data_IF_034240180967
#
_entry.id   IF_034240180967
#
_cell.length_a   1.000
_cell.length_b   1.000
_cell.length_c   1.000
_cell.angle_alpha   90.00
_cell.angle_beta   90.00
_cell.angle_gamma   90.00
#
_symmetry.space_group_name_H-M   'P 1'
#
loop_
_entity.id
_entity.type
_entity.pdbx_description
1 polymer ?
#
# COMPACT_ATOMS: atom_id res chain seq x y z
N UNK A 1 5.17 3.81 -16.01
CA UNK A 1 3.98 3.51 -14.75
C UNK A 1 4.76 3.99 -13.49
N UNK A 2 4.12 4.75 -12.91
CA UNK A 2 4.77 5.28 -11.24
C UNK A 2 4.49 4.47 -10.39
N UNK A 3 5.78 3.58 -9.53
CA UNK A 3 6.11 2.82 -9.09
C UNK A 3 6.29 3.12 -7.49
N UNK A 4 6.09 2.59 -6.35
CA UNK A 4 6.36 3.12 -5.43
C UNK A 4 6.37 1.64 -4.23
N UNK A 5 6.88 1.34 -3.67
CA UNK A 5 7.49 0.30 -2.75
C UNK A 5 7.01 0.49 -0.87
N UNK A 6 6.56 0.11 0.00
CA UNK A 6 6.57 0.01 0.86
C UNK A 6 7.60 -1.05 1.47
N UNK A 7 8.82 -0.95 1.30
CA UNK A 7 9.77 -1.47 2.00
C UNK A 7 11.00 -1.21 2.91
N UNK A 8 11.77 -2.46 3.76
CA UNK A 8 12.31 -2.11 5.04
C UNK A 8 13.31 -1.09 5.14
N UNK A 9 13.71 -0.59 4.11
CA UNK A 9 14.87 0.38 3.36
C UNK A 9 14.20 2.26 3.20
N UNK A 10 13.46 1.53 1.98
CA UNK A 10 12.59 2.90 1.44
C UNK A 10 12.29 3.62 2.46
N UNK A 11 11.77 5.04 1.72
CA UNK A 11 10.97 6.19 2.27
C UNK A 11 9.93 5.85 2.43
N UNK A 12 8.51 6.48 3.48
CA UNK A 12 7.01 6.22 2.77
C UNK A 12 6.74 6.51 1.74
N UNK A 13 5.67 5.61 1.21
CA UNK A 13 4.94 5.44 -0.03
C UNK A 13 4.60 7.41 -0.58
N UNK A 14 4.02 8.19 0.46
CA UNK A 14 4.15 9.82 0.39
C UNK A 14 6.11 10.06 -0.09
N UNK A 15 6.86 10.01 1.01
CA UNK A 15 7.44 10.68 0.73
C UNK A 15 8.36 9.87 -0.91
N UNK A 16 7.96 8.89 -1.46
CA UNK A 16 8.75 8.47 -2.55
C UNK A 16 8.04 9.28 -3.70
N UNK A 17 6.62 9.25 -3.50
CA UNK A 17 5.56 9.96 -4.20
C UNK A 17 5.95 11.67 -4.44
N UNK A 18 6.54 12.43 -3.46
CA UNK A 18 6.95 13.58 -3.14
C UNK A 18 7.89 13.55 -3.82
N UNK A 19 9.52 12.80 -3.77
CA UNK A 19 10.32 12.90 -4.52
C UNK A 19 10.30 12.15 -5.80
N UNK A 20 9.66 11.98 -6.56
CA UNK A 20 9.26 11.86 -8.05
C UNK A 20 8.24 12.55 -8.74
N UNK A 21 7.86 13.89 -7.73
CA UNK A 21 7.76 15.04 -8.34
C UNK A 21 6.01 15.00 -8.26
N UNK A 22 5.74 14.25 -7.70
CA UNK A 22 3.66 13.83 -7.46
C UNK A 22 3.53 13.83 -8.96
N UNK A 23 4.45 13.03 -10.15
CA UNK A 23 3.56 12.82 -11.07
C UNK A 23 3.39 11.14 -11.42
N UNK A 24 2.27 11.55 -12.15
CA UNK A 24 2.15 9.83 -12.50
C UNK A 24 2.40 9.62 -13.83
N UNK A 25 3.68 8.76 -13.89
CA UNK A 25 4.58 8.62 -15.12
C UNK A 25 3.82 7.28 -15.97
N UNK A 26 2.99 7.30 -17.07
CA UNK A 26 2.67 6.73 -17.56
C UNK A 26 1.58 7.46 -18.93
N UNK A 27 1.99 6.89 -19.90
CA UNK A 27 1.01 7.49 -21.55
C UNK A 27 -0.16 5.52 -21.21
N UNK A 28 -0.12 4.70 -20.29
CA UNK A 28 -1.28 4.07 -19.96
C UNK A 28 -2.15 3.80 -19.14
N UNK A 29 -2.26 4.97 -18.68
CA UNK A 29 -2.77 5.59 -17.13
C UNK A 29 -2.46 4.15 -15.96
N UNK A 30 -1.38 3.98 -15.23
CA UNK A 30 -1.15 3.34 -14.32
C UNK A 30 -0.42 3.18 -13.28
N UNK A 31 -0.62 3.09 -11.90
CA UNK A 31 0.35 2.71 -10.82
C UNK A 31 0.41 2.01 -10.39
N UNK A 32 1.59 1.35 -9.88
CA UNK A 32 1.95 0.53 -8.91
C UNK A 32 2.29 0.60 -7.43
N UNK A 33 1.47 0.41 -6.26
CA UNK A 33 2.26 0.29 -5.17
C UNK A 33 2.37 -1.04 -4.80
N UNK A 34 3.07 -1.13 -4.22
CA UNK A 34 3.83 -2.77 -3.63
C UNK A 34 3.93 -2.17 -2.20
N UNK A 35 3.17 -3.68 -1.09
CA UNK A 35 3.19 -3.43 0.22
C UNK A 35 3.97 -4.90 0.16
N UNK A 36 5.26 -4.54 0.80
CA UNK A 36 6.67 -5.75 0.76
C UNK A 36 7.00 -5.40 2.43
N UNK A 37 7.78 -6.35 3.13
CA UNK A 37 8.49 -6.62 4.70
C UNK A 37 8.31 -5.09 5.19
N UNK A 38 7.57 -5.07 6.33
CA UNK A 38 7.32 -3.20 6.95
C UNK A 38 8.84 -2.56 7.04
N UNK A 39 8.59 -1.39 7.02
CA UNK A 39 9.70 -0.73 6.96
C UNK A 39 10.57 -0.95 8.53
N UNK A 40 11.87 -0.66 8.39
CA UNK A 40 12.92 -1.22 9.45
C UNK A 40 12.47 -2.15 10.63
N UNK A 41 11.88 -3.56 9.58
CA UNK A 41 12.42 -4.95 9.84
C UNK A 41 12.96 -5.69 8.59
N UNK A 42 13.83 -6.64 9.18
CA UNK A 42 14.55 -7.39 8.65
C UNK A 42 13.60 -8.49 8.31
N UNK A 43 13.93 -8.75 7.01
CA UNK A 43 13.32 -9.91 6.02
C UNK A 43 12.91 -11.49 6.93
N UNK A 44 13.97 -11.79 7.62
CA UNK A 44 13.24 -13.05 8.15
C UNK A 44 12.71 -12.49 9.95
N UNK A 45 12.74 -11.66 10.29
CA UNK A 45 12.24 -11.31 11.59
C UNK A 45 10.84 -11.55 11.38
N UNK A 46 10.33 -10.28 9.79
CA UNK A 46 9.21 -10.70 9.52
C UNK A 46 8.35 -11.82 9.17
N UNK A 47 9.32 -12.70 8.22
CA UNK A 47 8.85 -14.06 7.86
C UNK A 47 8.85 -15.17 9.12
N UNK A 48 9.62 -15.30 9.97
CA UNK A 48 9.17 -15.64 11.21
C UNK A 48 8.07 -15.28 12.31
N UNK A 49 7.43 -13.98 11.96
CA UNK A 49 6.60 -13.49 12.96
C UNK A 49 5.12 -13.62 11.89
N UNK A 50 5.32 -13.92 10.69
CA UNK A 50 4.21 -13.98 9.97
C UNK A 50 3.84 -15.24 9.68
N UNK A 51 4.27 -16.52 9.59
CA UNK A 51 4.15 -17.53 9.08
C UNK A 51 3.46 -18.62 10.24
N UNK A 52 2.24 -19.70 9.77
CA UNK A 52 2.08 -19.55 8.23
C UNK A 52 1.31 -18.60 7.51
N UNK A 53 1.50 -16.91 7.62
CA UNK A 53 0.54 -16.37 6.84
C UNK A 53 -1.11 -16.69 6.78
N UNK A 54 -1.82 -16.61 8.37
CA UNK A 54 -2.97 -17.30 8.58
C UNK A 54 -3.83 -16.15 8.39
N UNK A 55 -2.99 -15.18 9.47
CA UNK A 55 -3.88 -14.28 10.24
C UNK A 55 -3.20 -12.41 10.15
N UNK A 56 -3.63 -11.43 10.51
CA UNK A 56 -2.73 -10.23 10.69
C UNK A 56 -2.08 -10.28 11.88
N UNK A 57 -0.91 -10.16 11.42
CA UNK A 57 0.07 -10.03 12.74
C UNK A 57 0.06 -8.32 13.30
N UNK A 58 0.03 -8.37 14.92
CA UNK A 58 0.09 -7.47 15.41
C UNK A 58 1.22 -6.36 15.50
N UNK A 59 1.40 -5.20 15.32
CA UNK A 59 2.43 -4.24 15.13
C UNK A 59 3.31 -4.44 13.51
N UNK A 60 2.94 -5.44 13.07
CA UNK A 60 3.49 -5.76 11.49
C UNK A 60 3.03 -4.71 10.20
N UNK A 61 1.52 -4.40 10.75
CA UNK A 61 1.02 -4.11 9.48
C UNK A 61 0.75 -2.32 10.26
N UNK A 62 1.94 -1.66 9.36
CA UNK A 62 1.91 -0.34 9.59
C UNK A 62 0.66 0.72 9.33
N UNK A 63 0.17 1.13 10.28
CA UNK A 63 -0.72 1.78 10.05
C UNK A 63 -0.78 3.09 8.99
N UNK A 64 0.06 3.85 8.94
CA UNK A 64 1.07 4.60 8.01
C UNK A 64 0.58 4.00 6.09
N UNK A 65 1.11 2.83 6.18
CA UNK A 65 1.20 2.02 5.10
C UNK A 65 0.05 1.96 4.56
N UNK A 66 -0.88 1.84 5.43
CA UNK A 66 -2.75 1.75 4.62
C UNK A 66 -3.01 2.78 4.19
N UNK A 67 -2.52 4.03 5.50
CA UNK A 67 -3.22 5.20 5.13
C UNK A 67 -2.81 5.78 3.50
N UNK A 68 -1.54 5.32 3.36
CA UNK A 68 -0.60 6.57 2.37
C UNK A 68 -1.16 5.81 0.94
N UNK A 69 -1.24 4.07 0.96
CA UNK A 69 -1.48 3.60 -0.24
C UNK A 69 -2.91 3.93 -0.07
N UNK A 70 -4.15 4.25 0.43
CA UNK A 70 -5.69 4.95 0.08
C UNK A 70 -5.30 6.11 0.11
N UNK A 71 -4.69 6.97 0.50
CA UNK A 71 -4.58 8.89 0.06
C UNK A 71 -4.18 8.50 -1.25
N UNK A 72 -3.20 7.72 -2.02
CA UNK A 72 -2.31 7.65 -2.89
C UNK A 72 -3.24 6.56 -3.86
N UNK A 73 -4.05 5.96 -3.91
CA UNK A 73 -4.47 5.33 -4.69
C UNK A 73 -6.11 6.31 -4.84
N UNK A 74 -6.54 7.49 -3.95
CA UNK A 74 -7.91 7.89 -4.62
C UNK A 74 -7.24 9.31 -5.19
N UNK A 75 -5.72 9.70 -4.82
CA UNK A 75 -5.38 10.76 -5.62
C UNK A 75 -5.17 10.51 -7.01
N UNK A 76 -5.01 9.22 -7.19
CA UNK A 76 -4.69 8.28 -8.80
C UNK A 76 -5.82 8.46 -9.50
N UNK A 77 -6.62 7.59 -8.56
CA UNK A 77 -8.12 7.82 -9.20
C UNK A 77 -8.88 8.97 -9.77
N UNK A 78 -8.43 9.92 -8.84
CA UNK A 78 -9.14 10.62 -8.92
C UNK A 78 -8.63 11.90 -10.78
N UNK A 79 -7.42 11.73 -10.68
CA UNK A 79 -6.56 11.45 -12.00
C UNK A 79 -6.84 11.00 -12.77
N UNK A 80 -7.70 9.92 -13.55
CA UNK A 80 -8.31 9.00 -14.17
C UNK A 80 -6.71 7.85 -14.48
N UNK A 81 -6.05 7.67 -13.17
CA UNK A 81 -5.14 6.86 -13.20
C UNK A 81 -5.50 5.54 -12.29
N UNK A 82 -5.16 4.55 -12.91
CA UNK A 82 -5.60 3.02 -12.02
C UNK A 82 -4.82 2.53 -11.05
N UNK A 83 -4.85 2.73 -10.23
CA UNK A 83 -3.75 2.19 -8.93
C UNK A 83 -3.91 0.79 -9.05
N UNK A 84 -3.19 -0.39 -9.09
CA UNK A 84 -2.63 -1.57 -8.84
C UNK A 84 -2.11 -1.86 -7.45
N UNK A 85 -2.65 -1.87 -6.75
CA UNK A 85 -1.61 -2.23 -5.14
C UNK A 85 -1.61 -3.75 -5.35
N UNK A 86 -0.37 -4.61 -5.25
CA UNK A 86 0.56 -5.52 -5.19
C UNK A 86 1.15 -5.80 -3.22
N UNK A 87 0.26 -6.90 -2.66
CA UNK A 87 0.72 -7.42 -1.07
C UNK A 87 1.22 -8.43 -0.92
N UNK A 88 2.11 -8.27 -0.29
CA UNK A 88 2.97 -9.60 -0.02
C UNK A 88 2.55 -10.12 1.72
N UNK A 89 1.99 -11.05 2.05
CA UNK A 89 1.81 -11.82 3.46
C UNK A 89 2.76 -11.48 4.32
N UNK A 90 4.19 -10.78 4.31
CA UNK A 90 5.10 -10.17 5.29
C UNK A 90 5.04 -8.80 5.29
N UNK A 91 3.99 -7.92 4.67
CA UNK A 91 3.91 -6.79 5.21
C UNK A 91 2.89 -7.24 6.28
N UNK A 92 1.99 -7.61 7.00
CA UNK A 92 1.23 -8.21 8.05
C UNK A 92 0.29 -9.05 8.38
N UNK A 93 1.46 -10.20 7.45
CA UNK A 93 0.71 -11.34 7.79
C UNK A 93 0.02 -12.38 7.15
N UNK A 94 -1.24 -11.81 6.47
CA UNK A 94 -2.19 -12.30 5.54
C UNK A 94 -2.36 -11.31 4.82
N UNK A 95 -1.82 -11.59 3.21
CA UNK A 95 -2.53 -10.68 2.31
C UNK A 95 -3.82 -10.56 1.63
N UNK A 96 -4.60 -11.79 1.98
CA UNK A 96 -5.90 -11.38 1.66
C UNK A 96 -6.44 -10.22 2.75
N UNK A 97 -6.29 -10.72 3.81
CA UNK A 97 -7.13 -9.90 5.11
C UNK A 97 -6.27 -8.44 4.84
N UNK A 98 -4.95 -7.78 4.48
CA UNK A 98 -4.64 -6.67 4.32
C UNK A 98 -5.33 -6.43 2.86
N UNK A 99 -5.60 -6.66 1.94
CA UNK A 99 -6.50 -6.64 0.90
C UNK A 99 -7.77 -6.06 1.01
N UNK A 100 -8.41 -6.90 2.18
CA UNK A 100 -9.51 -6.09 2.57
C UNK A 100 -9.54 -5.20 3.19
N UNK A 101 -9.02 -4.97 4.44
CA UNK A 101 -8.54 -3.75 4.71
C UNK A 101 -8.66 -2.47 3.94
N UNK A 102 -7.58 -2.36 2.94
CA UNK A 102 -7.67 -1.60 2.08
C UNK A 102 -8.35 -1.25 1.65
N UNK A 103 -9.26 -2.12 0.66
CA UNK A 103 -10.45 -2.00 -0.15
C UNK A 103 -11.55 -1.25 0.70
N UNK A 104 -11.44 -1.70 2.26
CA UNK A 104 -12.58 -1.49 2.83
C UNK A 104 -11.99 -0.18 3.22
N UNK A 105 -10.76 0.31 3.83
CA UNK A 105 -10.73 1.86 3.83
C UNK A 105 -10.82 2.60 2.60
N UNK A 106 -10.30 2.18 1.72
CA UNK A 106 -10.70 3.02 0.28
C UNK A 106 -12.26 3.14 0.43
N UNK A 107 -13.07 2.30 0.06
CA UNK A 107 -14.60 2.52 -0.18
C UNK A 107 -14.75 3.33 0.95
N UNK A 108 -14.60 3.45 2.23
CA UNK A 108 -15.13 4.17 3.00
C UNK A 108 -14.48 5.90 3.07
N UNK A 109 -13.48 6.12 2.37
CA UNK A 109 -13.04 7.12 1.86
C UNK A 109 -13.46 7.89 0.65
N UNK A 110 -14.43 7.33 0.04
CA UNK A 110 -15.10 7.84 -1.05
C UNK A 110 -16.00 9.02 -0.20
N UNK A 111 -16.44 9.99 -1.10
CA UNK A 111 -17.76 10.75 -0.76
C UNK A 111 -18.90 9.79 -1.14
N UNK A 112 -19.80 9.95 -0.31
CA UNK A 112 -21.22 9.49 -0.06
C UNK A 112 -21.55 10.19 -1.61
N UNK A 113 -22.60 9.25 -2.57
CA UNK A 113 -23.07 9.76 -3.57
C UNK A 113 -24.10 10.50 -3.31
N UNK A 114 -24.42 11.59 -3.98
CA UNK A 114 -25.26 12.69 -4.07
C UNK A 114 -26.57 12.23 -4.46
N UNK A 115 -27.80 11.82 -3.43
CA UNK A 115 -28.82 11.60 -3.73
C UNK A 115 -29.69 12.41 -4.35
#
# INVERSE_FOLDING_TARGET
GQVLSHWTWLPSLRRQFNLSGKRFFNASGDMIIRLMTPRGMRYEDAYAKAHPFDKLIDGMLQGSMVRDTVELAREATDQGIRPNIIINNRAGGNAPLIAQKIATTFVRALPKAKS
#
